data_IF_023692136350
#
_entry.id   IF_023692136350
#
_cell.length_a   1.000
_cell.length_b   1.000
_cell.length_c   1.000
_cell.angle_alpha   90.00
_cell.angle_beta   90.00
_cell.angle_gamma   90.00
#
_symmetry.space_group_name_H-M   'P 1'
#
loop_
_entity.id
_entity.type
_entity.pdbx_description
1 polymer ?
#
# COMPACT_ATOMS: atom_id res chain seq x y z
N UNK A 1 18.10 -2.23 26.99
CA UNK A 1 18.61 -1.72 26.02
C UNK A 1 18.02 -2.19 24.87
N UNK A 2 17.61 -3.47 24.32
CA UNK A 2 16.69 -4.20 23.56
C UNK A 2 15.00 -3.57 23.37
N UNK A 3 14.43 -3.01 24.85
CA UNK A 3 12.92 -2.63 24.28
C UNK A 3 12.74 -0.82 24.02
N UNK A 4 13.70 -0.21 24.21
CA UNK A 4 13.59 0.89 23.27
C UNK A 4 14.15 0.65 21.65
N UNK A 5 14.61 0.06 21.38
CA UNK A 5 15.15 -0.08 20.14
C UNK A 5 13.61 -1.23 19.41
N UNK A 6 13.00 -1.85 19.83
CA UNK A 6 11.84 -2.26 19.38
C UNK A 6 10.89 -1.14 19.65
N UNK A 7 11.08 -0.75 20.45
CA UNK A 7 9.65 0.27 20.18
C UNK A 7 9.73 1.56 19.37
N UNK A 8 10.96 1.76 18.59
CA UNK A 8 11.15 3.07 17.68
C UNK A 8 10.82 2.31 16.42
N UNK A 9 11.20 0.89 16.18
CA UNK A 9 10.76 0.12 15.12
C UNK A 9 9.60 -0.31 14.77
N UNK A 10 8.65 -0.77 15.92
CA UNK A 10 7.11 -0.83 15.32
C UNK A 10 6.32 0.09 15.13
N UNK A 11 6.77 1.82 16.36
CA UNK A 11 6.18 3.16 15.76
C UNK A 11 7.39 3.54 14.13
N UNK A 12 7.97 3.41 14.02
CA UNK A 12 8.24 3.17 12.35
C UNK A 12 7.49 2.65 11.43
N UNK A 13 7.19 1.48 11.54
CA UNK A 13 6.72 0.69 10.87
C UNK A 13 5.28 0.81 10.80
N UNK A 14 4.46 1.18 11.63
CA UNK A 14 3.17 2.14 11.93
C UNK A 14 2.86 3.38 11.30
N UNK A 15 3.55 4.15 11.17
CA UNK A 15 4.20 4.95 10.57
C UNK A 15 4.12 5.04 8.79
N UNK A 16 4.80 3.96 8.32
CA UNK A 16 4.81 3.87 6.65
C UNK A 16 3.67 3.00 6.63
N UNK A 17 3.17 2.38 7.77
CA UNK A 17 1.45 1.34 6.48
C UNK A 17 0.59 3.08 6.44
N UNK A 18 0.63 3.87 7.29
CA UNK A 18 -0.17 4.89 7.83
C UNK A 18 0.32 5.55 5.99
N UNK A 19 0.82 5.95 6.01
CA UNK A 19 1.42 6.73 4.51
C UNK A 19 1.03 5.72 3.36
N UNK A 20 1.35 4.72 3.34
CA UNK A 20 0.99 3.61 2.30
C UNK A 20 -0.80 3.79 2.12
N UNK A 21 -1.15 3.47 3.19
CA UNK A 21 -2.90 4.03 2.81
C UNK A 21 -3.09 5.22 2.38
N UNK A 22 -2.79 6.09 2.75
CA UNK A 22 -2.81 7.41 2.41
C UNK A 22 -2.61 7.33 0.79
N UNK A 23 -1.43 6.71 0.33
CA UNK A 23 -1.21 7.26 -1.15
C UNK A 23 -1.63 5.51 -2.19
N UNK A 24 -2.40 4.80 -1.19
CA UNK A 24 -3.49 3.97 -1.80
C UNK A 24 -5.06 4.25 -1.95
N UNK A 25 -5.63 4.67 -0.88
CA UNK A 25 -6.69 6.02 -0.89
C UNK A 25 -6.45 7.14 -2.29
N UNK A 26 -5.18 7.70 -2.70
CA UNK A 26 -5.18 8.85 -3.09
C UNK A 26 -5.02 8.01 -4.57
N UNK A 27 -4.32 6.96 -4.60
CA UNK A 27 -4.62 6.45 -6.46
C UNK A 27 -6.23 5.74 -6.55
N UNK A 28 -6.75 4.63 -5.73
CA UNK A 28 -7.91 4.17 -5.70
C UNK A 28 -8.94 5.47 -5.95
N UNK A 29 -8.73 6.55 -5.87
CA UNK A 29 -9.62 7.87 -6.11
C UNK A 29 -9.58 7.61 -7.72
N UNK A 30 -8.13 7.87 -7.91
CA UNK A 30 -8.19 7.90 -9.43
C UNK A 30 -8.52 7.13 -10.58
N UNK A 31 -8.25 5.71 -9.70
CA UNK A 31 -8.41 4.48 -10.94
C UNK A 31 -9.67 4.17 -10.66
N UNK A 32 -10.54 4.67 -10.38
CA UNK A 32 -12.17 3.99 -10.56
C UNK A 32 -12.75 4.38 -11.61
N UNK A 33 -11.90 5.64 -12.26
CA UNK A 33 -12.60 5.89 -13.36
C UNK A 33 -11.80 5.42 -14.52
N UNK A 34 -10.74 4.66 -14.24
CA UNK A 34 -10.41 3.69 -15.58
C UNK A 34 -10.60 1.92 -15.12
N UNK A 35 -10.89 2.02 -14.30
CA UNK A 35 -11.28 0.31 -13.96
C UNK A 35 -12.38 -0.44 -14.30
N UNK A 36 -13.14 0.65 -14.62
CA UNK A 36 -14.38 0.29 -15.99
C UNK A 36 -14.07 -0.17 -17.45
N UNK A 37 -12.48 0.06 -17.61
CA UNK A 37 -12.44 -0.40 -19.21
C UNK A 37 -11.00 -1.96 -19.92
N UNK A 38 -10.62 -1.92 -18.05
CA UNK A 38 -9.54 -2.83 -18.20
C UNK A 38 -9.83 -4.04 -17.09
N UNK A 39 -9.81 -5.09 -16.77
CA UNK A 39 -10.23 -6.29 -16.09
C UNK A 39 -9.21 -5.72 -14.92
N UNK A 40 -7.83 -6.03 -15.37
CA UNK A 40 -6.95 -6.05 -14.35
C UNK A 40 -6.56 -5.26 -13.62
N UNK A 41 -6.69 -3.86 -14.76
CA UNK A 41 -6.92 -2.43 -13.26
C UNK A 41 -7.79 -2.81 -12.53
N UNK A 42 -8.89 -3.59 -12.91
CA UNK A 42 -10.56 -3.60 -11.88
C UNK A 42 -9.79 -4.53 -10.88
N UNK A 43 -9.33 -5.85 -11.12
CA UNK A 43 -8.77 -6.88 -9.79
C UNK A 43 -7.43 -6.19 -9.27
N UNK A 44 -6.24 -5.19 -9.69
CA UNK A 44 -5.67 -4.53 -9.14
C UNK A 44 -6.15 -3.52 -7.94
N UNK A 45 -7.10 -2.91 -8.46
CA UNK A 45 -7.74 -1.93 -7.39
C UNK A 45 -8.51 -3.15 -6.69
N UNK A 46 -9.39 -4.29 -6.81
CA UNK A 46 -9.98 -4.67 -5.67
C UNK A 46 -8.87 -5.05 -4.75
N UNK A 47 -7.48 -5.74 -5.22
CA UNK A 47 -6.56 -5.94 -4.42
C UNK A 47 -6.06 -5.16 -3.49
N UNK A 48 -5.73 -3.66 -3.83
CA UNK A 48 -5.81 -2.08 -3.31
C UNK A 48 -6.50 -2.15 -1.77
N UNK A 49 -7.90 -2.24 -2.62
CA UNK A 49 -8.97 -2.05 -1.36
C UNK A 49 -8.74 -2.90 -0.38
N UNK A 50 -8.36 -4.44 -0.88
CA UNK A 50 -8.49 -5.56 0.22
C UNK A 50 -7.03 -4.81 0.85
N UNK A 51 -6.07 -4.75 0.70
CA UNK A 51 -5.18 -4.07 1.71
C UNK A 51 -4.96 -2.78 2.40
N UNK A 52 -6.06 -1.65 1.97
CA UNK A 52 -6.55 -0.85 2.40
C UNK A 52 -7.31 -1.20 4.08
N UNK A 53 -8.30 -1.84 4.06
CA UNK A 53 -9.01 -2.42 5.32
C UNK A 53 -8.11 -3.09 5.74
N UNK A 54 -7.24 -3.62 5.75
CA UNK A 54 -6.20 -4.62 6.59
C UNK A 54 -5.39 -3.35 7.01
N UNK A 55 -4.80 -2.73 6.77
CA UNK A 55 -4.17 -1.06 7.88
C UNK A 55 -5.35 -0.63 8.12
N UNK A 56 -6.63 -0.10 7.81
CA UNK A 56 -7.21 0.57 8.75
C UNK A 56 -7.72 -0.09 10.18
N UNK A 57 -7.67 -1.47 9.81
CA UNK A 57 -8.01 -2.44 10.96
C UNK A 57 -6.83 -2.57 12.12
N UNK A 58 -5.50 -2.12 11.63
CA UNK A 58 -3.98 -2.00 11.98
C UNK A 58 -3.84 -0.89 13.10
N UNK A 59 -4.38 0.29 12.29
CA UNK A 59 -4.40 1.73 12.71
C UNK A 59 -5.47 1.50 13.80
N UNK A 60 -6.50 1.21 13.67
CA UNK A 60 -7.87 1.20 14.70
C UNK A 60 -7.33 0.27 15.92
N UNK A 61 -6.85 -0.95 15.86
CA UNK A 61 -6.17 -1.44 16.91
C UNK A 61 -4.96 -0.79 17.83
N UNK A 62 -4.23 -0.43 16.82
CA UNK A 62 -2.90 0.06 17.73
C UNK A 62 -3.31 1.71 18.44
N UNK A 63 -4.62 2.43 17.88
CA UNK A 63 -4.69 3.46 18.81
C UNK A 63 -5.56 2.84 19.51
N UNK A 64 -6.60 1.69 19.54
CA UNK A 64 -7.22 1.59 20.96
C UNK A 64 -6.46 1.61 21.86
N UNK A 65 -5.03 0.07 21.95
CA UNK A 65 -4.41 -0.31 22.85
C UNK A 65 -3.07 1.03 23.47
N UNK A 66 -2.81 2.16 22.37
CA UNK A 66 -2.33 3.36 23.06
C UNK A 66 -3.32 3.98 24.46
N UNK A 67 -4.57 3.95 23.36
CA UNK A 67 -5.49 4.30 24.68
C UNK A 67 -5.70 3.90 25.83
N UNK A 68 -5.67 2.29 26.09
CA UNK A 68 -5.31 1.51 26.80
C UNK A 68 -4.36 2.04 28.11
N UNK A 69 -3.33 1.87 27.81
CA UNK A 69 -1.95 2.48 28.54
C UNK A 69 -2.15 3.65 29.36
N UNK A 70 -2.83 4.70 28.43
CA UNK A 70 -2.69 6.00 28.98
C UNK A 70 -3.80 6.36 30.25
N UNK A 71 -4.83 5.28 30.11
CA UNK A 71 -5.71 5.35 31.12
C UNK A 71 -5.22 4.43 32.39
N UNK A 72 -4.06 3.44 32.63
CA UNK A 72 -3.70 2.86 33.56
C UNK A 72 -2.63 3.15 34.80
N UNK A 73 -3.06 3.14 35.74
CA UNK A 73 -2.74 3.26 36.74
C UNK A 73 -1.38 2.70 37.26
N UNK A 74 0.15 3.46 37.71
CA UNK A 74 1.40 2.69 37.41
C UNK A 74 1.53 1.46 38.17
N UNK A 75 1.15 1.55 39.07
CA UNK A 75 1.44 0.11 40.12
C UNK A 75 0.49 -0.99 39.08
N UNK A 76 -0.07 -0.89 37.86
CA UNK A 76 -0.67 -2.18 36.85
C UNK A 76 0.54 -2.35 35.83
N UNK A 77 1.41 -1.30 35.26
CA UNK A 77 2.44 -1.10 34.50
C UNK A 77 3.09 -2.31 34.40
N UNK A 78 3.68 -2.62 35.43
CA UNK A 78 4.56 -3.88 35.17
C UNK A 78 4.07 -4.97 35.07
N UNK A 79 2.91 -5.78 35.44
CA UNK A 79 2.43 -6.48 35.19
C UNK A 79 1.35 -6.74 33.68
N UNK A 80 1.61 -5.54 32.83
CA UNK A 80 1.50 -5.61 31.31
C UNK A 80 2.32 -5.20 30.38
N UNK A 81 3.55 -5.52 31.03
CA UNK A 81 4.28 -5.69 30.09
C UNK A 81 4.98 -6.67 29.33
N UNK A 82 4.51 -7.95 29.94
CA UNK A 82 4.14 -8.95 28.69
C UNK A 82 3.34 -9.44 27.67
N UNK A 83 1.66 -8.77 28.17
CA UNK A 83 0.74 -8.82 27.04
C UNK A 83 0.76 -7.58 26.19
N UNK A 84 2.25 -6.21 26.37
CA UNK A 84 2.39 -5.03 25.62
C UNK A 84 3.38 -5.58 24.68
N UNK A 85 4.23 -6.55 25.18
CA UNK A 85 5.64 -7.52 24.26
C UNK A 85 4.82 -8.45 23.49
N UNK A 86 3.87 -8.87 24.03
CA UNK A 86 2.90 -10.08 22.77
C UNK A 86 2.26 -9.09 21.58
N UNK A 87 1.38 -8.00 22.36
CA UNK A 87 0.77 -7.37 21.50
C UNK A 87 1.77 -6.62 20.15
N UNK A 88 3.01 -5.89 20.51
CA UNK A 88 3.86 -5.44 19.94
C UNK A 88 4.54 -6.36 18.79
N UNK A 89 4.69 -7.71 18.86
CA UNK A 89 5.55 -8.73 18.34
C UNK A 89 3.84 -9.07 17.17
N UNK A 90 2.78 -9.11 18.09
CA UNK A 90 1.70 -9.61 16.86
C UNK A 90 1.56 -8.24 15.86
N UNK A 91 1.28 -7.03 16.63
CA UNK A 91 0.79 -6.10 14.97
C UNK A 91 2.42 -5.73 14.25
N UNK A 92 3.70 -5.92 14.78
CA UNK A 92 4.94 -5.78 13.88
C UNK A 92 4.46 -6.69 12.90
N UNK A 93 4.40 -8.04 13.22
CA UNK A 93 4.01 -9.24 12.16
C UNK A 93 3.11 -9.00 11.23
N UNK A 94 1.94 -8.68 11.79
CA UNK A 94 1.16 -7.66 11.04
C UNK A 94 1.14 -6.92 9.69
N UNK A 95 1.69 -5.97 10.20
CA UNK A 95 1.95 -4.82 9.25
C UNK A 95 3.54 -5.31 8.01
N UNK A 96 4.02 -6.19 8.83
CA UNK A 96 5.35 -7.22 7.69
C UNK A 96 5.00 -7.80 6.78
N UNK A 97 2.87 -8.54 7.33
CA UNK A 97 2.76 -8.84 6.08
C UNK A 97 1.84 -8.49 5.14
N UNK A 98 1.50 -7.42 5.21
CA UNK A 98 0.47 -6.11 4.95
C UNK A 98 1.61 -5.53 3.91
N UNK A 99 2.69 -4.97 4.38
CA UNK A 99 3.94 -4.58 3.18
C UNK A 99 4.62 -6.07 2.53
N UNK A 100 4.45 -7.42 3.06
CA UNK A 100 4.74 -8.02 1.42
C UNK A 100 3.62 -8.20 0.68
N UNK A 101 2.65 -7.83 1.25
CA UNK A 101 1.15 -8.60 0.30
C UNK A 101 1.10 -7.18 -0.53
N UNK A 102 0.84 -5.74 -0.34
CA UNK A 102 1.61 -4.49 -1.01
C UNK A 102 2.62 -4.71 -2.32
N UNK A 103 4.04 -5.70 -1.88
CA UNK A 103 5.29 -5.51 -2.66
C UNK A 103 4.79 -7.15 -3.78
N UNK A 104 3.80 -7.88 -3.36
CA UNK A 104 3.79 -8.74 -4.00
C UNK A 104 2.70 -8.16 -5.16
N UNK A 105 1.66 -6.97 -4.68
CA UNK A 105 0.62 -6.79 -5.50
C UNK A 105 1.60 -5.70 -6.26
N UNK A 106 2.14 -5.20 -6.72
CA UNK A 106 3.23 -4.49 -7.31
C UNK A 106 4.30 -4.79 -8.30
N UNK A 107 4.65 -5.89 -7.85
CA UNK A 107 5.26 -6.78 -8.42
C UNK A 107 4.47 -7.66 -9.42
N UNK A 108 3.68 -8.11 -9.63
CA UNK A 108 1.87 -8.55 -10.12
C UNK A 108 1.76 -7.17 -11.38
N UNK A 109 1.85 -5.95 -10.61
CA UNK A 109 1.14 -5.01 -12.04
C UNK A 109 2.49 -5.10 -12.63
N UNK A 110 3.13 -4.57 -12.30
CA UNK A 110 4.55 -4.04 -13.45
C UNK A 110 4.80 -5.65 -14.39
N UNK A 111 5.11 -6.97 -13.76
CA UNK A 111 5.20 -8.21 -14.66
C UNK A 111 3.95 -8.38 -15.26
N UNK A 112 2.77 -7.85 -15.52
CA UNK A 112 1.19 -8.31 -16.27
C UNK A 112 1.11 -6.56 -17.10
N UNK A 113 2.21 -5.49 -17.02
CA UNK A 113 2.30 -4.39 -17.85
C UNK A 113 1.07 -3.82 -18.23
N UNK A 114 -0.17 -3.80 -16.92
CA UNK A 114 -1.02 -2.91 -17.28
C UNK A 114 -1.04 -1.46 -17.84
N UNK A 115 -0.32 -1.32 -19.17
CA UNK A 115 -0.42 -0.70 -19.34
C UNK A 115 -1.56 -0.16 -20.17
N UNK A 116 -1.64 1.29 -19.34
CA UNK A 116 -2.81 1.64 -19.89
C UNK A 116 -2.40 2.80 -21.37
N UNK A 117 -2.45 2.40 -22.33
CA UNK A 117 -2.06 2.70 -23.35
C UNK A 117 -3.10 3.95 -23.84
N UNK A 118 -2.88 4.85 -22.81
CA UNK A 118 -3.01 6.34 -23.41
C UNK A 118 -2.03 6.51 -24.71
N UNK A 119 -2.95 6.60 -25.50
CA UNK A 119 -2.38 6.32 -27.51
C UNK A 119 -1.12 7.64 -27.32
N UNK A 120 0.00 7.42 -27.74
CA UNK A 120 0.90 7.94 -28.94
C UNK A 120 0.70 7.18 -30.27
N UNK A 121 -0.24 7.32 -30.81
CA UNK A 121 -0.50 7.09 -32.21
C UNK A 121 0.57 7.99 -32.70
N UNK A 122 1.41 8.07 -32.50
CA UNK A 122 2.89 8.75 -33.92
C UNK A 122 2.28 7.74 -35.07
N UNK A 123 1.40 8.41 -35.99
CA UNK A 123 1.02 8.30 -37.64
C UNK A 123 2.56 8.09 -38.01
N UNK A 124 2.58 6.97 -38.78
CA UNK A 124 3.50 6.79 -39.69
C UNK A 124 3.09 7.26 -40.67
N UNK A 125 3.62 8.60 -41.19
CA UNK A 125 3.64 9.81 -42.36
C UNK A 125 4.24 8.54 -43.49
N UNK A 126 3.46 8.31 -44.00
CA UNK A 126 3.67 7.16 -45.07
C UNK A 126 4.08 8.91 -46.34
N UNK A 127 5.10 8.67 -46.63
CA UNK A 127 5.81 9.56 -47.91
C UNK A 127 5.45 8.68 -48.94
N UNK A 128 4.62 9.28 -49.88
CA UNK A 128 4.60 8.21 -51.08
C UNK A 128 5.75 8.27 -52.07
N UNK A 129 6.16 7.81 -52.22
CA UNK A 129 7.33 8.22 -53.90
C UNK A 129 7.03 9.07 -54.87
N UNK A 130 7.61 9.98 -55.18
CA UNK A 130 6.99 11.37 -56.27
C UNK A 130 7.64 10.52 -56.97
N UNK A 131 7.08 10.05 -58.03
CA UNK A 131 7.23 9.30 -59.35
C UNK A 131 7.55 10.68 -60.71
N UNK A 132 8.65 10.66 -60.91
CA UNK A 132 8.71 11.68 -62.08
C UNK A 132 8.44 13.41 -62.45
N UNK A 133 9.20 14.18 -62.81
CA UNK A 133 9.14 14.27 -64.45
C UNK A 133 10.73 14.87 -64.93
N UNK A 134 11.30 14.01 -66.27
CA UNK A 134 12.53 14.57 -66.55
C UNK A 134 12.46 16.04 -67.78
N UNK A 135 13.30 16.92 -67.19
CA UNK A 135 14.00 17.57 -68.93
C UNK A 135 15.00 17.77 -68.41
#
# INVERSE_FOLDING_TARGET
VQESSLLTEVERDFNDIKDDLVSIQAFLKNADTKAAANEGVQTWVKQLREASFRIEDVIDEYIMHEAQKINQSRSIATLQMIPNMIWRYQIAREIQDIKSSLGKIKQKNTKFEFRSESGSGRSRGFKAPRIGDPR
#
